data_IF_167415205159
#
_entry.id   IF_167415205159
#
_cell.length_a   1.000
_cell.length_b   1.000
_cell.length_c   1.000
_cell.angle_alpha   90.00
_cell.angle_beta   90.00
_cell.angle_gamma   90.00
#
_symmetry.space_group_name_H-M   'P 1'
#
loop_
_entity.id
_entity.type
_entity.pdbx_description
1 polymer ?
#
# COMPACT_ATOMS: atom_id res chain seq x y z
N UNK A 1 -25.48 -15.03 18.48
CA UNK A 1 -24.66 -14.41 17.39
C UNK A 1 -23.39 -13.41 17.57
N UNK A 2 -22.23 -14.23 18.27
CA UNK A 2 -20.95 -13.62 19.36
C UNK A 2 -19.90 -14.77 18.55
N UNK A 3 -19.58 -14.29 17.25
CA UNK A 3 -18.54 -15.57 17.05
C UNK A 3 -17.18 -14.90 16.24
N UNK A 4 -17.39 -13.73 15.66
CA UNK A 4 -16.46 -13.15 15.06
C UNK A 4 -15.77 -12.00 15.39
N UNK A 5 -15.58 -11.93 17.12
CA UNK A 5 -14.76 -11.02 17.58
C UNK A 5 -13.40 -10.78 17.51
N UNK A 6 -12.57 -12.22 16.92
CA UNK A 6 -11.16 -12.50 17.05
C UNK A 6 -10.23 -12.33 16.33
N UNK A 7 -10.71 -11.12 15.58
CA UNK A 7 -10.21 -10.76 14.38
C UNK A 7 -8.79 -9.82 14.88
N UNK A 8 -7.86 -10.45 14.86
CA UNK A 8 -6.54 -9.72 16.38
C UNK A 8 -5.97 -8.75 14.36
N UNK A 9 -6.45 -7.53 14.68
CA UNK A 9 -6.08 -6.49 13.74
C UNK A 9 -5.08 -5.91 15.48
N UNK A 10 -4.03 -6.75 15.73
CA UNK A 10 -3.39 -6.42 17.00
C UNK A 10 -2.30 -5.32 16.55
N UNK A 11 -2.38 -4.83 15.21
CA UNK A 11 -1.44 -3.55 15.48
C UNK A 11 -2.26 -2.30 15.25
N UNK A 12 -3.92 -2.08 15.62
CA UNK A 12 -4.44 -1.12 14.95
C UNK A 12 -6.05 -1.19 15.98
N UNK A 13 -5.72 -1.45 17.39
CA UNK A 13 -6.62 -0.97 18.38
C UNK A 13 -7.02 0.84 18.63
N UNK A 14 -5.77 1.44 18.27
CA UNK A 14 -6.56 2.78 18.38
C UNK A 14 -6.92 3.07 17.48
N UNK A 15 -6.37 2.23 15.91
CA UNK A 15 -7.42 2.95 14.55
C UNK A 15 -8.65 2.59 14.16
N UNK A 16 -8.95 1.12 14.82
CA UNK A 16 -10.37 1.21 15.50
C UNK A 16 -11.25 1.93 15.84
N UNK A 17 -10.91 2.45 16.97
CA UNK A 17 -11.50 3.84 17.98
C UNK A 17 -11.23 5.02 16.94
N UNK A 18 -10.47 4.78 15.94
CA UNK A 18 -10.27 6.35 15.85
C UNK A 18 -11.13 6.41 14.18
N UNK A 19 -11.84 5.21 13.30
CA UNK A 19 -12.71 5.15 12.44
C UNK A 19 -14.20 4.85 12.83
N UNK A 20 -14.32 4.61 14.18
CA UNK A 20 -15.64 5.07 14.96
C UNK A 20 -15.70 6.33 14.61
N UNK A 21 -15.06 7.23 14.79
CA UNK A 21 -15.32 8.91 14.91
C UNK A 21 -15.76 9.20 13.59
N UNK A 22 -15.45 8.10 12.64
CA UNK A 22 -15.79 8.76 10.89
C UNK A 22 -16.97 9.47 10.79
N UNK A 23 -17.43 10.07 10.38
CA UNK A 23 -18.89 10.90 10.27
C UNK A 23 -19.18 10.89 8.74
N UNK A 24 -18.62 9.74 7.81
CA UNK A 24 -18.93 9.47 6.24
C UNK A 24 -18.95 10.45 5.43
N UNK A 25 -18.23 11.87 5.61
CA UNK A 25 -18.50 13.05 4.91
C UNK A 25 -17.92 13.02 4.07
N UNK A 26 -17.17 11.68 3.39
CA UNK A 26 -16.72 11.31 1.94
C UNK A 26 -15.06 12.33 1.25
N UNK A 27 -15.19 13.53 2.10
CA UNK A 27 -13.55 14.31 1.83
C UNK A 27 -12.33 13.56 1.47
N UNK A 28 -12.17 11.86 2.24
CA UNK A 28 -11.18 11.10 1.72
C UNK A 28 -11.38 10.53 0.49
N UNK A 29 -12.72 10.20 -0.12
CA UNK A 29 -12.60 9.88 -1.13
C UNK A 29 -12.27 10.77 -2.71
N UNK A 30 -13.10 12.30 -2.03
CA UNK A 30 -12.59 12.87 -3.26
C UNK A 30 -11.45 13.97 -2.93
N UNK A 31 -10.91 13.25 -2.36
CA UNK A 31 -9.36 14.36 -2.06
C UNK A 31 -8.25 12.61 -2.86
N UNK A 32 -8.75 11.88 -3.31
CA UNK A 32 -8.24 10.46 -3.39
C UNK A 32 -7.83 10.36 -5.07
N UNK A 33 -6.51 10.83 -5.76
CA UNK A 33 -6.27 10.86 -7.10
C UNK A 33 -7.13 8.93 -7.80
N UNK A 34 -6.81 8.27 -6.93
CA UNK A 34 -6.51 7.03 -7.13
C UNK A 34 -8.18 6.76 -7.06
N UNK A 35 -9.56 7.57 -7.00
CA UNK A 35 -10.34 7.33 -6.87
C UNK A 35 -11.27 6.37 -7.82
N UNK A 36 -11.14 6.48 -9.16
CA UNK A 36 -11.51 6.44 -10.48
C UNK A 36 -10.63 4.74 -10.88
N UNK A 37 -9.82 4.23 -9.93
CA UNK A 37 -9.14 3.24 -10.09
C UNK A 37 -9.39 1.86 -9.16
N UNK A 38 -10.23 2.56 -8.10
CA UNK A 38 -10.76 1.24 -6.80
C UNK A 38 -11.85 0.75 -7.07
N UNK A 39 -11.83 -0.37 -6.43
CA UNK A 39 -13.12 -0.69 -6.24
C UNK A 39 -14.37 -0.29 -5.37
N UNK A 40 -13.81 -0.04 -4.23
CA UNK A 40 -14.19 0.65 -3.17
C UNK A 40 -13.76 2.05 -3.01
N UNK A 41 -14.40 3.30 -2.63
CA UNK A 41 -13.75 4.17 -2.19
C UNK A 41 -13.35 4.35 -0.67
N UNK A 42 -12.04 4.79 -0.01
CA UNK A 42 -11.62 5.19 1.09
C UNK A 42 -12.59 5.33 2.42
N UNK A 43 -14.11 6.10 1.74
CA UNK A 43 -14.93 6.20 2.86
C UNK A 43 -15.66 4.56 3.15
N UNK A 44 -15.65 4.11 1.81
CA UNK A 44 -16.58 2.66 1.93
C UNK A 44 -15.85 1.77 2.36
N UNK A 45 -14.45 1.55 2.18
CA UNK A 45 -13.78 0.89 3.06
C UNK A 45 -13.50 0.56 4.29
N UNK A 46 -13.46 2.29 5.10
CA UNK A 46 -14.07 2.48 6.03
C UNK A 46 -15.61 2.11 7.19
N UNK A 47 -16.28 2.09 6.28
CA UNK A 47 -17.85 1.83 6.33
C UNK A 47 -18.00 0.21 6.69
N UNK A 48 -17.13 -0.34 5.42
CA UNK A 48 -17.07 -1.88 5.75
C UNK A 48 -16.24 -2.34 6.70
N UNK A 49 -15.65 -2.20 7.51
CA UNK A 49 -14.70 -1.99 8.43
C UNK A 49 -15.73 -1.49 9.68
N UNK A 50 -16.14 -0.54 10.06
CA UNK A 50 -17.13 -0.24 11.01
C UNK A 50 -18.36 -1.08 11.38
N UNK A 51 -18.86 -1.58 10.03
CA UNK A 51 -19.95 -2.62 9.83
C UNK A 51 -19.50 -4.35 10.58
N UNK A 52 -18.12 -4.27 10.48
CA UNK A 52 -17.63 -5.68 10.78
C UNK A 52 -17.43 -6.34 9.25
N UNK A 53 -17.68 -5.97 8.23
CA UNK A 53 -17.36 -6.81 6.49
C UNK A 53 -16.08 -6.69 6.97
N UNK A 54 -15.12 -7.13 7.49
CA UNK A 54 -13.50 -7.23 7.54
C UNK A 54 -13.12 -7.58 6.01
N UNK A 55 -13.36 -8.98 6.22
CA UNK A 55 -13.01 -9.74 5.47
C UNK A 55 -13.15 -9.60 4.05
N UNK A 56 -14.33 -8.72 3.45
CA UNK A 56 -14.43 -8.26 2.41
C UNK A 56 -13.53 -7.07 2.29
N UNK A 57 -13.38 -6.35 3.53
CA UNK A 57 -12.23 -4.87 3.11
C UNK A 57 -10.86 -5.16 2.93
N UNK A 58 -10.22 -6.69 3.52
CA UNK A 58 -9.16 -6.94 3.02
C UNK A 58 -9.03 -7.86 1.86
N UNK A 59 -10.61 -8.16 1.17
CA UNK A 59 -9.82 -8.50 -0.36
C UNK A 59 -10.19 -7.25 -1.26
N UNK A 60 -10.40 -6.29 -0.88
CA UNK A 60 -10.88 -4.94 -1.76
C UNK A 60 -9.18 -4.80 -2.83
N UNK A 61 -9.52 -4.24 -3.55
CA UNK A 61 -8.25 -3.71 -4.70
C UNK A 61 -7.66 -2.46 -4.32
N UNK A 62 -9.12 -1.47 -3.53
CA UNK A 62 -8.89 -0.31 -2.87
C UNK A 62 -7.36 -0.39 -2.13
N UNK A 63 -7.14 -1.44 -0.89
CA UNK A 63 -6.50 -1.47 0.22
C UNK A 63 -4.93 -0.84 -0.79
N UNK A 64 -4.74 -1.91 -1.43
CA UNK A 64 -3.44 -1.88 -2.26
C UNK A 64 -3.25 -1.31 -2.89
N UNK A 65 -3.82 -0.63 -3.97
CA UNK A 65 -3.78 0.97 -4.58
C UNK A 65 -3.25 1.94 -3.24
N UNK A 66 -3.78 2.10 -2.39
CA UNK A 66 -3.30 3.39 -1.80
C UNK A 66 -2.02 3.54 -1.81
N UNK A 67 -1.73 4.55 -2.15
CA UNK A 67 0.08 4.85 -1.81
C UNK A 67 0.73 5.83 -0.72
N UNK A 68 -0.38 5.84 0.40
CA UNK A 68 0.22 6.52 1.52
C UNK A 68 0.36 7.58 1.24
N UNK A 69 0.02 8.28 0.13
CA UNK A 69 0.26 10.05 0.29
C UNK A 69 -0.28 11.05 1.14
N UNK A 70 -0.77 10.42 2.72
CA UNK A 70 -1.35 11.29 3.33
C UNK A 70 -2.26 12.47 3.15
N UNK A 71 -2.90 12.58 1.67
CA UNK A 71 -3.64 13.67 1.64
C UNK A 71 -5.15 13.43 2.48
N UNK A 72 -5.77 12.25 2.19
CA UNK A 72 -6.64 12.48 3.35
C UNK A 72 -6.93 12.30 4.57
N UNK A 73 -5.32 12.18 5.13
CA UNK A 73 -5.76 12.18 6.23
C UNK A 73 -5.30 13.81 6.98
N UNK A 74 -5.15 14.40 5.85
CA UNK A 74 -5.23 15.58 6.00
C UNK A 74 -6.07 16.50 6.27
N UNK A 75 -6.97 16.46 5.08
CA UNK A 75 -8.24 16.78 4.89
C UNK A 75 -9.36 16.51 5.79
N UNK A 76 -9.00 15.47 6.82
CA UNK A 76 -10.31 14.72 7.42
C UNK A 76 -10.74 15.73 8.28
N UNK A 77 -12.04 15.89 8.36
CA UNK A 77 -12.23 16.69 9.52
C UNK A 77 -12.49 16.21 10.96
N UNK A 78 -12.64 14.59 10.89
CA UNK A 78 -12.59 14.00 11.86
C UNK A 78 -11.45 13.31 12.25
N UNK A 79 -10.24 14.11 11.84
CA UNK A 79 -8.76 13.84 12.23
C UNK A 79 -8.19 12.14 12.17
N UNK A 80 -8.68 11.64 11.40
CA UNK A 80 -8.92 10.02 11.18
C UNK A 80 -7.59 9.57 9.87
N UNK A 81 -6.41 8.93 10.56
CA UNK A 81 -5.41 9.11 9.99
C UNK A 81 -5.73 7.33 8.74
N UNK A 82 -6.43 8.19 7.99
CA UNK A 82 -6.67 7.14 6.63
C UNK A 82 -5.64 6.39 6.07
N UNK A 83 -4.73 6.98 6.06
CA UNK A 83 -3.13 5.99 5.39
C UNK A 83 -2.67 5.39 6.11
N UNK A 84 -2.34 5.50 7.24
CA UNK A 84 -1.93 4.36 8.46
C UNK A 84 -3.15 3.02 8.74
N UNK A 85 -4.60 3.27 8.63
CA UNK A 85 -5.80 2.45 8.15
C UNK A 85 -5.27 1.45 7.03
N UNK A 86 -5.36 2.24 5.83
CA UNK A 86 -5.27 1.35 4.88
C UNK A 86 -4.04 0.58 5.12
N UNK A 87 -2.84 1.27 5.30
CA UNK A 87 -1.56 0.31 5.52
C UNK A 87 -1.67 -0.58 6.86
N UNK A 88 -2.52 0.01 7.51
CA UNK A 88 -2.82 -1.80 8.73
C UNK A 88 -3.28 -2.80 7.60
N UNK A 89 -4.95 -2.29 6.80
CA UNK A 89 -5.18 -3.38 6.11
C UNK A 89 -4.44 -4.17 5.49
N UNK A 90 -3.37 -3.62 4.30
CA UNK A 90 -2.75 -4.29 3.89
C UNK A 90 -2.06 -5.50 4.51
N UNK A 91 -1.44 -5.15 5.86
CA UNK A 91 -0.42 -5.80 6.60
C UNK A 91 -1.19 -6.89 7.07
N UNK A 92 -2.61 -6.78 7.37
CA UNK A 92 -3.46 -7.72 8.25
C UNK A 92 -3.98 -8.49 6.69
N UNK A 93 -4.46 -7.93 5.47
CA UNK A 93 -4.52 -8.57 4.36
C UNK A 93 -3.39 -9.79 3.83
N UNK A 94 -2.12 -9.68 4.14
CA UNK A 94 -1.16 -10.26 3.94
C UNK A 94 -0.65 -11.64 5.11
N UNK A 95 -1.13 -11.08 6.11
CA UNK A 95 -1.08 -12.12 7.40
C UNK A 95 -2.01 -13.08 7.29
N UNK A 96 -3.52 -12.75 6.81
CA UNK A 96 -4.34 -13.78 6.55
C UNK A 96 -4.22 -14.26 5.65
N UNK A 97 -3.27 -13.87 4.09
CA UNK A 97 -3.52 -14.65 3.06
C UNK A 97 -4.46 -14.20 1.64
N UNK A 98 -5.31 -12.80 2.58
CA UNK A 98 -6.10 -11.77 1.39
C UNK A 98 -5.14 -11.11 0.39
N UNK A 99 -5.16 -11.89 -0.45
CA UNK A 99 -4.70 -10.65 -2.05
C UNK A 99 -5.63 -11.14 -2.83
N UNK A 100 -6.00 -10.51 -3.73
CA UNK A 100 -6.44 -10.97 -5.20
C UNK A 100 -5.84 -11.19 -6.20
N UNK A 101 -4.65 -10.58 -6.25
CA UNK A 101 -3.78 -10.47 -6.89
C UNK A 101 -2.10 -10.85 -6.00
N UNK A 102 -1.14 -11.88 -6.51
CA UNK A 102 -0.18 -12.29 -5.93
C UNK A 102 1.13 -11.57 -6.29
N UNK A 103 0.51 -10.20 -6.82
CA UNK A 103 1.64 -9.48 -7.41
C UNK A 103 2.04 -8.40 -6.15
N UNK A 104 0.53 -8.18 -5.63
CA UNK A 104 0.79 -7.12 -4.97
C UNK A 104 1.59 -7.50 -3.47
N UNK A 105 1.25 -8.77 -3.07
CA UNK A 105 2.57 -9.31 -1.99
C UNK A 105 3.89 -9.30 -2.34
N UNK A 106 4.13 -10.07 -3.34
CA UNK A 106 5.32 -9.85 -3.95
C UNK A 106 5.81 -8.89 -3.81
N UNK A 107 5.58 -7.91 -4.82
CA UNK A 107 5.56 -6.15 -4.79
C UNK A 107 6.04 -5.91 -3.23
N UNK A 108 5.22 -5.71 -2.38
CA UNK A 108 5.73 -5.18 -1.11
C UNK A 108 6.68 -5.70 -0.42
N UNK A 109 6.49 -7.26 -0.32
CA UNK A 109 7.94 -7.94 0.32
C UNK A 109 9.12 -7.56 -0.36
N UNK A 110 9.34 -7.37 -2.05
CA UNK A 110 10.64 -6.78 -2.66
C UNK A 110 10.52 -5.58 -2.03
N UNK A 111 10.05 -5.02 -1.82
CA UNK A 111 9.90 -3.36 -1.53
C UNK A 111 10.62 -3.53 0.18
N UNK A 112 9.92 -3.89 0.49
CA UNK A 112 10.35 -3.73 1.98
C UNK A 112 12.07 -4.62 2.61
N UNK A 113 12.58 -5.89 1.64
CA UNK A 113 13.48 -6.37 1.46
C UNK A 113 14.79 -5.47 0.60
N UNK A 114 14.34 -3.71 0.20
CA UNK A 114 15.07 -3.37 -0.46
C UNK A 114 15.22 -2.33 0.52
N UNK A 115 13.90 -1.23 1.26
CA UNK A 115 14.46 -0.93 1.97
C UNK A 115 15.31 -1.17 2.91
N UNK A 116 15.20 -2.74 3.79
CA UNK A 116 15.68 -2.85 4.84
C UNK A 116 17.08 -3.09 4.92
N UNK A 117 17.57 -3.23 3.56
CA UNK A 117 19.30 -3.48 3.03
C UNK A 117 19.58 -2.27 2.29
N UNK A 118 19.11 -1.42 2.02
CA UNK A 118 19.35 -0.36 1.49
C UNK A 118 19.01 1.17 1.88
N UNK A 119 18.39 1.53 2.92
CA UNK A 119 17.52 2.80 3.36
C UNK A 119 16.73 3.20 2.32
N UNK A 120 17.01 3.06 0.76
CA UNK A 120 16.11 3.58 -0.18
C UNK A 120 15.33 2.98 -1.25
N UNK A 121 14.79 2.94 -2.09
CA UNK A 121 14.17 2.76 -3.20
C UNK A 121 15.13 3.45 -4.58
N UNK A 122 15.22 2.30 -5.07
CA UNK A 122 16.01 2.67 -6.63
C UNK A 122 14.96 2.00 -7.30
N UNK A 123 14.13 2.74 -8.20
CA UNK A 123 12.94 2.67 -8.77
C UNK A 123 13.54 1.20 -10.05
N UNK A 124 14.35 1.62 -10.78
CA UNK A 124 14.99 0.76 -11.79
C UNK A 124 16.05 -0.90 -11.37
N UNK A 125 16.17 -1.04 -10.26
CA UNK A 125 16.51 -2.08 -9.28
C UNK A 125 15.52 -2.86 -8.81
N UNK A 126 14.66 -1.83 -8.48
CA UNK A 126 13.30 -2.73 -7.69
C UNK A 126 12.56 -2.97 -8.96
N UNK A 127 12.47 -2.34 -9.87
CA UNK A 127 11.47 -2.87 -10.64
C UNK A 127 12.18 -4.53 -11.75
N UNK A 128 13.70 -4.28 -12.16
CA UNK A 128 14.80 -5.16 -12.34
C UNK A 128 14.04 -6.62 -11.30
N UNK A 129 14.40 -6.43 -10.29
CA UNK A 129 14.42 -7.39 -8.98
C UNK A 129 12.75 -8.11 -9.28
N UNK A 130 12.28 -7.39 -9.40
CA UNK A 130 10.61 -7.48 -9.23
C UNK A 130 10.46 -8.41 -9.97
N UNK A 131 10.35 -7.84 -11.53
CA UNK A 131 10.32 -8.27 -13.08
C UNK A 131 10.92 -9.50 -12.99
N UNK A 132 12.33 -9.25 -12.62
CA UNK A 132 13.16 -10.99 -12.74
C UNK A 132 12.16 -12.17 -11.61
N UNK A 133 11.38 -11.51 -10.00
CA UNK A 133 10.67 -12.76 -9.84
C UNK A 133 9.50 -13.12 -10.56
N UNK A 134 9.14 -12.20 -11.07
CA UNK A 134 7.45 -12.15 -11.54
C UNK A 134 7.22 -12.97 -13.14
N UNK A 135 7.66 -12.11 -13.66
CA UNK A 135 8.06 -12.02 -14.93
C UNK A 135 9.02 -11.73 -15.86
N UNK A 136 10.20 -12.75 -15.94
CA UNK A 136 11.51 -12.27 -16.62
C UNK A 136 11.62 -11.86 -18.00
N UNK A 137 10.33 -12.43 -18.90
CA UNK A 137 10.44 -12.31 -20.03
C UNK A 137 9.56 -11.17 -20.86
N UNK A 138 8.87 -10.21 -19.53
CA UNK A 138 8.25 -9.25 -19.52
C UNK A 138 9.47 -7.87 -19.64
N UNK A 139 10.68 -7.80 -18.64
CA UNK A 139 11.38 -7.36 -19.08
C UNK A 139 12.57 -7.22 -20.34
N UNK A 140 12.53 -8.41 -20.90
CA UNK A 140 12.75 -8.43 -22.21
C UNK A 140 12.14 -6.99 -22.90
N UNK A 141 10.96 -7.02 -22.81
CA UNK A 141 10.32 -6.22 -23.79
C UNK A 141 10.09 -4.59 -23.25
N UNK A 142 10.74 -4.57 -22.11
CA UNK A 142 10.77 -3.09 -22.01
C UNK A 142 11.96 -2.82 -21.85
N UNK A 143 13.33 -3.47 -22.81
CA UNK A 143 14.28 -2.72 -23.02
C UNK A 143 14.57 -1.55 -23.86
N UNK A 144 13.74 -1.41 -25.23
CA UNK A 144 13.92 -0.42 -26.07
C UNK A 144 13.51 1.27 -25.02
N UNK A 145 12.01 0.79 -23.92
CA UNK A 145 12.08 2.11 -23.35
C UNK A 145 12.45 2.11 -22.51
N UNK A 146 13.59 1.15 -21.24
CA UNK A 146 14.85 1.48 -20.77
C UNK A 146 15.46 2.20 -21.35
N UNK A 147 16.55 1.87 -22.62
CA UNK A 147 17.60 2.44 -23.49
C UNK A 147 16.96 3.71 -23.97
N UNK A 148 15.78 4.06 -24.22
CA UNK A 148 15.10 5.77 -24.60
C UNK A 148 15.54 6.62 -22.86
N UNK A 149 15.57 6.22 -22.00
CA UNK A 149 15.11 6.77 -20.66
C UNK A 149 16.51 6.90 -20.54
N UNK A 150 17.62 6.34 -20.19
CA UNK A 150 19.01 5.98 -20.17
C UNK A 150 19.78 7.55 -20.91
N UNK A 151 19.21 6.96 -22.77
CA UNK A 151 19.35 8.31 -23.45
C UNK A 151 19.30 9.99 -22.87
N UNK A 152 17.86 9.65 -22.20
CA UNK A 152 17.32 10.67 -22.01
C UNK A 152 18.09 10.97 -20.61
N UNK A 153 18.68 10.48 -19.62
CA UNK A 153 18.98 11.08 -18.26
C UNK A 153 18.04 10.63 -17.24
N UNK A 154 16.93 10.08 -17.52
CA UNK A 154 15.84 10.41 -16.41
C UNK A 154 15.64 8.92 -15.89
N UNK A 155 16.12 7.78 -16.17
CA UNK A 155 16.98 6.87 -15.72
C UNK A 155 18.09 6.73 -15.41
N UNK A 156 18.17 6.58 -13.77
CA UNK A 156 19.10 6.50 -12.80
C UNK A 156 19.96 5.06 -12.25
N UNK A 157 20.79 3.99 -12.80
CA UNK A 157 20.72 3.15 -11.79
C UNK A 157 21.76 3.30 -11.00
N UNK A 158 22.57 4.51 -10.92
CA UNK A 158 23.13 5.19 -9.35
C UNK A 158 22.24 4.45 -7.92
N UNK A 159 23.35 4.02 -6.86
CA UNK A 159 22.61 3.32 -5.75
C UNK A 159 23.42 3.99 -4.59
N UNK A 160 22.99 4.73 -4.34
CA UNK A 160 23.20 5.44 -2.82
C UNK A 160 22.69 4.85 -1.69
N UNK A 161 23.45 4.59 -0.57
CA UNK A 161 23.30 4.00 0.59
C UNK A 161 22.57 5.00 1.42
N UNK A 162 21.43 5.53 2.38
CA UNK A 162 21.59 6.10 3.44
C UNK A 162 22.30 5.62 4.74
N UNK A 163 22.51 6.86 4.98
CA UNK A 163 23.72 6.84 6.11
C UNK A 163 22.33 6.49 7.13
N UNK A 164 22.84 5.73 8.30
CA UNK A 164 21.53 4.97 10.04
C UNK A 164 20.67 4.90 9.43
N UNK A 165 20.70 3.86 8.35
CA UNK A 165 19.73 2.40 8.26
C UNK A 165 19.00 2.37 9.17
N UNK A 166 19.41 1.79 10.07
CA UNK A 166 18.88 1.15 11.42
C UNK A 166 17.55 2.06 11.93
N UNK A 167 17.67 3.19 12.24
CA UNK A 167 16.86 4.06 11.87
C UNK A 167 14.97 3.53 11.14
N UNK A 168 15.69 3.53 9.92
CA UNK A 168 14.30 3.38 8.63
C UNK A 168 14.15 1.66 8.42
N UNK A 169 14.50 1.00 9.36
CA UNK A 169 14.40 -0.83 9.38
C UNK A 169 13.16 -0.86 9.70
N UNK A 170 12.43 -1.56 8.91
CA UNK A 170 10.39 -1.67 9.56
C UNK A 170 10.10 -3.76 9.36
#
# INVERSE_FOLDING_TARGET
>A
MAAQNNFLIEDSYAIHTAIEKCIQCGTCSASCPLNNYMDYTPRQVILMVREGFIHEALKTKTIWLCSTCYLCAVRCPAKINIGEFMTALKRSALKNGYSNNQLYPKLMKTYAEYINKYGRISEPRLMIKFSLKTSPFKLLKMIPLSMKLLREGTLSFSHEKIQNIEEIRI
#
